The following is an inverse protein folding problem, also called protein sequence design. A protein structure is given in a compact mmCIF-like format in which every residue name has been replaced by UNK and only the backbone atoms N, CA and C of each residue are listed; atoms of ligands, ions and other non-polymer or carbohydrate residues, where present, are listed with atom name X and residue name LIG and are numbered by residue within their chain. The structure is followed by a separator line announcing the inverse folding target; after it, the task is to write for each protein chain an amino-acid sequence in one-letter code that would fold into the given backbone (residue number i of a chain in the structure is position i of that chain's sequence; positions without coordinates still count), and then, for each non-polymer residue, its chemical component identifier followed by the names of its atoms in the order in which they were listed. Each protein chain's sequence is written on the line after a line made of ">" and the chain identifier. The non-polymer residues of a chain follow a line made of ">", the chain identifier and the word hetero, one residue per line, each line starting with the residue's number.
data_IF_123983031164
#
_entry.id   IF_123983031164
#
_cell.length_a   1.000
_cell.length_b   1.000
_cell.length_c   1.000
_cell.angle_alpha   90.00
_cell.angle_beta   90.00
_cell.angle_gamma   90.00
#
_symmetry.space_group_name_H-M   'P 1'
#
loop_
_entity.id
_entity.type
_entity.pdbx_description
1 polymer ?
#
# COMPACT_ATOMS: atom_id res chain seq x y z
N UNK A 1 40.44 -13.88 -15.80
CA UNK A 1 39.11 -14.68 -16.32
C UNK A 1 38.64 -13.54 -17.87
N UNK A 2 38.16 -14.21 -19.08
CA UNK A 2 38.24 -13.31 -19.78
C UNK A 2 37.39 -12.38 -19.69
N UNK A 3 37.41 -11.59 -20.70
CA UNK A 3 36.52 -10.28 -20.87
C UNK A 3 35.01 -10.42 -21.50
N UNK A 4 34.67 -11.52 -22.02
CA UNK A 4 33.25 -11.79 -22.15
C UNK A 4 32.54 -12.03 -20.71
N UNK A 5 33.50 -12.61 -20.22
CA UNK A 5 32.83 -13.04 -18.85
C UNK A 5 32.47 -11.93 -17.92
N UNK A 6 33.36 -11.21 -17.65
CA UNK A 6 33.39 -9.69 -17.30
C UNK A 6 32.42 -8.82 -17.60
N UNK A 7 31.90 -9.15 -18.86
CA UNK A 7 30.98 -7.82 -19.39
C UNK A 7 29.55 -8.80 -18.83
N UNK A 8 29.61 -9.85 -18.80
CA UNK A 8 28.06 -11.12 -18.47
C UNK A 8 27.91 -10.40 -16.99
N UNK A 9 29.24 -10.39 -16.14
CA UNK A 9 28.95 -10.46 -14.85
C UNK A 9 28.31 -9.12 -14.29
N UNK A 10 28.71 -7.94 -15.13
CA UNK A 10 28.55 -6.85 -15.38
C UNK A 10 26.94 -6.31 -14.80
N UNK A 11 26.64 -7.07 -16.18
CA UNK A 11 25.43 -6.75 -16.99
C UNK A 11 24.20 -7.71 -15.73
N UNK A 12 24.61 -8.76 -15.53
CA UNK A 12 23.90 -9.43 -14.30
C UNK A 12 23.88 -8.54 -12.87
N UNK A 13 24.98 -8.43 -12.75
CA UNK A 13 25.31 -7.17 -11.47
C UNK A 13 24.66 -5.89 -11.59
N UNK A 14 24.25 -5.22 -12.34
CA UNK A 14 23.46 -4.03 -13.14
C UNK A 14 21.98 -4.50 -12.71
N UNK A 15 21.25 -6.00 -13.29
CA UNK A 15 19.98 -6.23 -13.34
C UNK A 15 19.66 -6.36 -11.65
N UNK A 16 20.83 -7.06 -10.77
CA UNK A 16 20.59 -7.64 -9.99
C UNK A 16 20.18 -5.90 -8.76
N UNK A 17 20.89 -4.80 -9.44
CA UNK A 17 21.43 -3.99 -8.63
C UNK A 17 19.52 -3.07 -8.65
N UNK A 18 19.39 -3.21 -9.86
CA UNK A 18 17.86 -2.44 -10.45
C UNK A 18 16.56 -3.33 -9.91
N UNK A 19 16.67 -4.71 -9.58
CA UNK A 19 15.68 -5.37 -9.46
C UNK A 19 15.98 -4.98 -7.53
N UNK A 20 17.12 -5.18 -7.04
CA UNK A 20 16.84 -4.41 -5.56
C UNK A 20 16.25 -3.65 -5.29
N UNK A 21 16.89 -2.29 -6.50
CA UNK A 21 16.43 -0.93 -5.93
C UNK A 21 14.58 -0.49 -6.43
N UNK A 22 14.32 -1.36 -6.96
CA UNK A 22 12.98 -1.05 -7.17
C UNK A 22 11.87 -2.00 -6.89
N UNK A 23 11.87 -3.40 -7.13
CA UNK A 23 10.78 -4.30 -6.85
C UNK A 23 10.87 -4.73 -5.50
N UNK A 24 11.75 -4.62 -4.81
CA UNK A 24 12.02 -4.46 -3.05
C UNK A 24 11.34 -3.44 -2.42
N UNK A 25 11.24 -2.06 -2.63
CA UNK A 25 10.50 -1.14 -2.03
C UNK A 25 9.09 -1.23 -2.75
N UNK A 26 9.10 -1.23 -3.52
CA UNK A 26 7.58 -1.56 -4.59
C UNK A 26 6.55 -2.76 -3.70
N UNK A 27 7.04 -3.79 -3.71
CA UNK A 27 6.84 -5.01 -2.47
C UNK A 27 6.21 -4.24 -0.86
N UNK A 28 7.36 -4.32 -0.63
CA UNK A 28 7.79 -3.46 0.92
C UNK A 28 6.05 -2.47 0.71
N UNK A 29 6.02 -1.75 0.12
CA UNK A 29 4.94 -0.16 0.02
C UNK A 29 3.53 -1.24 -0.03
N UNK A 30 3.36 -2.21 -0.83
CA UNK A 30 2.27 -2.90 -1.02
C UNK A 30 2.23 -4.02 -0.05
N UNK A 31 3.05 -4.39 0.52
CA UNK A 31 2.66 -5.21 1.80
C UNK A 31 2.44 -4.42 3.23
N UNK A 32 2.69 -2.87 2.85
CA UNK A 32 2.53 -2.32 4.30
C UNK A 32 0.80 -1.84 3.81
N UNK A 33 0.78 -1.43 2.64
CA UNK A 33 -0.68 -1.22 2.26
C UNK A 33 -1.97 -2.00 2.91
N UNK A 34 -1.20 -3.77 2.15
CA UNK A 34 -2.10 -4.42 2.62
C UNK A 34 -2.63 -4.54 3.90
N UNK A 35 -1.36 -5.19 4.62
CA UNK A 35 -1.35 -4.95 6.00
C UNK A 35 -1.92 -4.10 6.84
N UNK A 36 -1.95 -2.51 6.87
CA UNK A 36 -2.69 -1.63 7.16
C UNK A 36 -3.78 -1.68 7.30
N UNK A 37 -4.36 -2.23 5.70
CA UNK A 37 -6.54 -2.25 5.00
C UNK A 37 -6.34 -3.55 6.42
N UNK A 38 -5.44 -4.85 6.33
CA UNK A 38 -6.13 -5.40 7.07
C UNK A 38 -6.53 -5.44 8.81
N UNK A 39 -5.86 -3.96 9.18
CA UNK A 39 -5.94 -3.76 10.81
C UNK A 39 -6.98 -2.36 11.04
N UNK A 40 -7.71 -2.03 9.94
CA UNK A 40 -8.53 -1.22 9.63
C UNK A 40 -9.73 -1.81 11.02
N UNK A 41 -9.88 -1.04 11.75
CA UNK A 41 -11.09 -0.91 12.93
C UNK A 41 -12.17 0.15 12.94
N UNK A 42 -13.16 -0.05 13.46
CA UNK A 42 -14.02 0.77 14.04
C UNK A 42 -13.61 2.26 14.56
N UNK A 43 -14.13 3.49 14.27
CA UNK A 43 -13.07 4.15 15.03
C UNK A 43 -11.66 5.16 14.10
N UNK A 44 -11.69 4.48 13.73
CA UNK A 44 -10.16 4.87 12.82
C UNK A 44 -10.96 5.87 11.66
N UNK A 45 -9.70 7.07 12.06
CA UNK A 45 -9.55 7.91 11.45
C UNK A 45 -8.62 8.57 9.75
N UNK A 46 -9.49 8.09 8.70
CA UNK A 46 -9.22 7.40 7.78
C UNK A 46 -9.39 8.78 6.02
N UNK A 47 -7.68 8.41 5.75
CA UNK A 47 -8.47 9.18 4.25
C UNK A 47 -7.96 8.21 3.07
N UNK A 48 -9.21 8.48 2.06
CA UNK A 48 -9.18 7.26 1.05
C UNK A 48 -8.36 7.47 -0.22
N UNK A 49 -8.02 6.62 -1.16
CA UNK A 49 -7.35 6.77 -2.61
C UNK A 49 -7.57 8.66 -3.23
N UNK A 50 -9.10 8.95 -3.68
CA UNK A 50 -9.39 9.79 -3.91
C UNK A 50 -9.56 10.99 -2.87
N UNK A 51 -9.20 11.20 -1.62
CA UNK A 51 -8.37 12.42 -0.70
C UNK A 51 -9.96 12.64 0.57
N UNK A 52 -11.09 11.63 0.36
CA UNK A 52 -12.14 11.49 1.23
C UNK A 52 -11.43 11.36 2.73
N UNK A 53 -11.82 12.13 3.43
CA UNK A 53 -11.31 12.09 4.48
C UNK A 53 -12.99 11.72 6.05
N UNK A 54 -12.76 10.71 6.19
CA UNK A 54 -13.93 10.14 7.01
C UNK A 54 -13.74 9.46 8.61
N UNK A 55 -14.71 9.08 8.96
CA UNK A 55 -14.05 7.63 10.33
C UNK A 55 -15.02 6.53 10.29
N UNK A 56 -14.23 5.19 10.86
CA UNK A 56 -14.71 3.85 10.43
C UNK A 56 -16.01 3.75 11.12
N UNK A 57 -17.01 3.67 10.39
CA UNK A 57 -18.07 3.28 11.77
C UNK A 57 -18.76 1.55 11.72
N UNK A 58 -18.09 0.83 10.68
CA UNK A 58 -18.49 -0.78 10.33
C UNK A 58 -16.75 -0.88 9.55
N UNK A 59 -16.91 -2.30 9.60
CA UNK A 59 -15.84 -3.23 9.05
C UNK A 59 -16.47 -4.58 8.26
N UNK A 60 -16.56 -4.63 7.40
CA UNK A 60 -17.24 -6.07 6.87
C UNK A 60 -15.43 -6.73 6.58
N UNK A 61 -15.42 -7.89 5.66
CA UNK A 61 -14.13 -8.62 4.84
C UNK A 61 -13.89 -7.86 3.91
N UNK A 62 -14.93 -7.44 3.03
CA UNK A 62 -14.54 -6.17 1.46
C UNK A 62 -14.60 -5.03 1.77
N UNK A 63 -16.09 -4.63 2.20
CA UNK A 63 -16.25 -3.18 2.28
C UNK A 63 -16.04 -2.79 3.87
N UNK A 64 -16.43 -1.29 4.01
CA UNK A 64 -16.65 -0.76 4.90
C UNK A 64 -17.17 0.28 4.74
N UNK A 65 -17.88 0.91 6.29
CA UNK A 65 -19.02 2.44 6.21
C UNK A 65 -17.93 3.30 6.84
N UNK A 66 -17.80 4.30 5.98
CA UNK A 66 -17.24 5.84 6.33
C UNK A 66 -18.44 6.37 6.71
N UNK A 67 -18.16 7.39 7.86
CA UNK A 67 -19.18 8.20 7.73
C UNK A 67 -18.19 9.81 7.20
N UNK A 68 -18.38 10.57 6.87
CA UNK A 68 -18.04 12.02 6.55
C UNK A 68 -19.03 12.84 6.35
N UNK A 69 -18.75 14.03 6.91
CA UNK A 69 -19.74 15.19 6.79
C UNK A 69 -21.43 14.95 7.13
N UNK A 70 -21.83 14.22 7.98
CA UNK A 70 -23.27 13.54 8.52
C UNK A 70 -23.92 12.44 7.11
N UNK A 71 -22.86 11.82 6.39
CA UNK A 71 -23.08 10.98 5.53
C UNK A 71 -22.40 9.68 5.09
N UNK A 72 -23.42 8.88 5.15
CA UNK A 72 -22.60 6.93 5.74
C UNK A 72 -22.36 6.60 4.30
N UNK A 73 -20.90 6.51 4.02
CA UNK A 73 -20.85 5.99 2.36
C UNK A 73 -19.88 4.51 2.64
N UNK A 74 -20.38 3.72 1.44
CA UNK A 74 -19.71 2.29 1.59
C UNK A 74 -18.57 2.36 0.69
N UNK A 75 -17.13 2.14 1.14
CA UNK A 75 -16.04 1.76 0.07
C UNK A 75 -15.63 0.58 0.29
N UNK A 76 -14.93 -0.04 -0.76
CA UNK A 76 -13.89 -0.95 -0.60
C UNK A 76 -12.81 -1.06 0.11
N UNK A 77 -12.48 -2.03 1.34
CA UNK A 77 -11.56 -1.99 1.84
C UNK A 77 -9.66 -1.85 1.38
N UNK A 78 -9.63 -2.07 -0.01
CA UNK A 78 -8.67 -1.49 -0.33
C UNK A 78 -8.66 -0.10 -1.11
N UNK A 79 -9.49 1.10 -1.10
CA UNK A 79 -9.49 1.95 -1.36
C UNK A 79 -9.20 2.80 -0.08
N UNK A 80 -8.81 2.41 1.01
CA UNK A 80 -8.01 3.49 2.04
C UNK A 80 -6.39 3.99 1.84
N UNK A 81 -6.33 4.87 1.61
CA UNK A 81 -4.68 4.91 1.44
C UNK A 81 -3.72 5.12 2.94
N UNK A 82 -4.20 5.61 3.84
CA UNK A 82 -3.30 5.68 5.38
C UNK A 82 -4.87 5.96 6.23
N UNK A 83 -4.60 5.77 7.90
CA UNK A 83 -4.66 6.01 8.83
C UNK A 83 -4.40 7.34 9.21
N UNK A 84 -5.05 7.82 9.90
CA UNK A 84 -4.44 9.51 10.30
C UNK A 84 -4.58 9.02 11.92
N UNK A 85 -3.37 9.20 12.79
CA UNK A 85 -3.21 9.09 13.90
C UNK A 85 -3.08 10.27 14.21
N UNK A 86 -4.04 10.77 14.97
CA UNK A 86 -4.36 11.75 15.84
C UNK A 86 -3.22 11.88 16.77
#
# INVERSE_FOLDING_TARGET
>A
MNAGMMNIVMIVAMFAIFYFLLIRPQQKRQKAVAQMQSELAKGDAIVTIGGLHGTIESVDETKIVIKSGGSHLTFDRNAIREVVKN
#
